data_IF_933184105196
#
_entry.id   IF_933184105196
#
_cell.length_a   1.000
_cell.length_b   1.000
_cell.length_c   1.000
_cell.angle_alpha   90.00
_cell.angle_beta   90.00
_cell.angle_gamma   90.00
#
_symmetry.space_group_name_H-M   'P 1'
#
loop_
_entity.id
_entity.type
_entity.pdbx_description
1 polymer ?
#
# COMPACT_ATOMS: atom_id res chain seq x y z
N UNK A 1 20.45 -44.11 -13.47
CA UNK A 1 20.96 -42.66 -13.82
C UNK A 1 21.87 -42.86 -13.67
N UNK A 2 22.99 -42.14 -15.13
CA UNK A 2 24.21 -41.90 -14.81
C UNK A 2 25.20 -41.08 -13.53
N UNK A 3 26.21 -41.43 -13.17
CA UNK A 3 26.65 -40.49 -11.94
C UNK A 3 26.85 -38.98 -12.69
N UNK A 4 26.73 -38.21 -14.04
CA UNK A 4 26.39 -37.29 -14.45
C UNK A 4 24.84 -36.62 -13.84
N UNK A 5 24.01 -37.17 -14.18
CA UNK A 5 22.44 -37.08 -14.10
C UNK A 5 22.12 -36.73 -12.53
N UNK A 6 23.02 -37.55 -11.73
CA UNK A 6 22.79 -37.32 -10.32
C UNK A 6 23.55 -36.08 -10.01
N UNK A 7 24.37 -35.73 -10.20
CA UNK A 7 25.36 -34.39 -10.25
C UNK A 7 23.79 -33.25 -10.55
N UNK A 8 23.51 -33.26 -11.59
CA UNK A 8 22.75 -32.33 -12.58
C UNK A 8 22.02 -31.79 -11.40
N UNK A 9 21.12 -33.17 -10.85
CA UNK A 9 20.07 -33.12 -10.03
C UNK A 9 20.30 -32.20 -8.88
N UNK A 10 21.34 -32.47 -8.14
CA UNK A 10 21.61 -31.84 -6.79
C UNK A 10 22.05 -30.61 -6.89
N UNK A 11 22.76 -30.39 -8.10
CA UNK A 11 22.88 -28.50 -8.63
C UNK A 11 21.96 -28.11 -8.61
N UNK A 12 20.23 -28.59 -9.15
CA UNK A 12 19.10 -27.95 -9.38
C UNK A 12 18.84 -27.81 -8.20
N UNK A 13 18.29 -29.16 -7.44
CA UNK A 13 18.45 -28.75 -6.20
C UNK A 13 18.83 -27.66 -5.20
N UNK A 14 20.27 -27.54 -5.55
CA UNK A 14 20.77 -26.88 -4.01
C UNK A 14 20.46 -25.03 -5.09
N UNK A 15 20.49 -24.90 -6.35
CA UNK A 15 19.71 -23.85 -6.72
C UNK A 15 17.96 -23.11 -6.32
N UNK A 16 17.16 -24.46 -6.55
CA UNK A 16 16.11 -23.69 -6.00
C UNK A 16 16.03 -23.60 -4.74
N UNK A 17 16.71 -24.18 -3.50
CA UNK A 17 17.26 -23.98 -2.48
C UNK A 17 17.59 -22.98 -1.87
N UNK A 18 18.53 -22.41 -2.74
CA UNK A 18 18.66 -21.24 -2.60
C UNK A 18 17.96 -19.80 -3.35
N UNK A 19 17.33 -19.65 -3.78
CA UNK A 19 16.04 -19.54 -4.60
C UNK A 19 15.19 -19.14 -3.78
N UNK A 20 14.58 -20.14 -2.99
CA UNK A 20 13.82 -20.00 -2.23
C UNK A 20 14.15 -19.55 -0.81
N UNK A 21 14.99 -19.94 -0.31
CA UNK A 21 15.76 -18.56 0.58
C UNK A 21 15.88 -17.22 0.23
N UNK A 22 16.33 -16.98 -0.96
CA UNK A 22 16.34 -15.36 -1.35
C UNK A 22 15.23 -14.93 -1.51
N UNK A 23 13.75 -15.58 -2.04
CA UNK A 23 12.12 -15.22 -1.69
C UNK A 23 11.78 -14.93 -0.28
N UNK A 24 12.17 -15.99 0.88
CA UNK A 24 11.89 -16.13 1.94
C UNK A 24 12.31 -14.17 2.55
N UNK A 25 13.65 -14.41 3.01
CA UNK A 25 14.51 -13.49 2.71
C UNK A 25 13.64 -11.85 2.06
N UNK A 26 13.58 -11.73 0.86
CA UNK A 26 12.84 -10.90 0.17
C UNK A 26 11.19 -10.73 0.93
N UNK A 27 10.74 -11.54 1.82
CA UNK A 27 9.19 -11.58 1.62
C UNK A 27 9.28 -11.12 3.28
N UNK A 28 10.22 -11.31 3.95
CA UNK A 28 10.61 -10.82 5.61
C UNK A 28 10.79 -9.46 5.18
N UNK A 29 11.84 -9.04 4.72
CA UNK A 29 12.20 -7.73 4.40
C UNK A 29 11.02 -6.93 4.36
N UNK A 30 10.77 -6.82 2.88
CA UNK A 30 8.95 -6.70 2.56
C UNK A 30 8.26 -6.39 3.84
N UNK A 31 7.73 -7.00 4.39
CA UNK A 31 6.86 -7.17 6.06
C UNK A 31 7.37 -6.28 6.29
N UNK A 32 8.59 -6.50 6.77
CA UNK A 32 9.51 -5.67 8.28
C UNK A 32 9.05 -3.91 7.69
N UNK A 33 9.15 -3.73 6.22
CA UNK A 33 8.76 -2.10 5.93
C UNK A 33 7.69 -1.79 5.49
N UNK A 34 6.63 -2.52 5.18
CA UNK A 34 5.21 -2.40 5.34
C UNK A 34 5.18 -2.47 6.80
N UNK A 35 5.40 -3.17 7.87
CA UNK A 35 5.03 -2.97 9.21
C UNK A 35 6.05 -1.19 9.74
N UNK A 36 6.97 -1.08 9.21
CA UNK A 36 7.81 -0.21 9.45
C UNK A 36 6.58 0.97 9.21
N UNK A 37 6.15 1.27 8.09
CA UNK A 37 5.29 1.88 7.59
C UNK A 37 4.15 2.30 8.14
N UNK A 38 3.84 1.04 8.60
CA UNK A 38 2.33 1.18 9.42
C UNK A 38 2.71 1.69 10.94
N UNK A 39 3.71 1.34 11.47
CA UNK A 39 4.02 1.50 13.06
C UNK A 39 4.58 3.48 12.75
N UNK A 40 4.23 4.22 11.95
CA UNK A 40 4.50 5.57 12.05
C UNK A 40 3.00 5.92 11.42
N UNK A 41 1.63 5.43 11.59
CA UNK A 41 0.97 6.34 11.20
C UNK A 41 -0.35 6.31 12.85
N UNK A 42 -0.35 7.74 12.47
CA UNK A 42 -1.56 7.88 14.13
C UNK A 42 -2.48 6.77 14.51
N UNK A 43 -2.49 6.90 15.85
CA UNK A 43 -3.21 5.78 16.27
C UNK A 43 -4.59 5.73 15.85
N UNK A 44 -5.14 6.69 14.64
CA UNK A 44 -6.81 6.98 14.76
C UNK A 44 -6.37 6.43 13.02
N UNK A 45 -5.30 6.63 12.23
CA UNK A 45 -5.38 6.06 11.09
C UNK A 45 -5.43 4.43 10.94
N UNK A 46 -4.45 4.08 11.87
CA UNK A 46 -4.06 2.88 11.95
C UNK A 46 -4.84 2.05 12.44
N UNK A 47 -5.75 2.20 13.09
CA UNK A 47 -7.73 2.09 13.44
C UNK A 47 -8.20 1.95 11.90
N UNK A 48 -8.20 2.86 11.18
CA UNK A 48 -9.16 3.17 9.92
C UNK A 48 -8.79 1.95 9.21
N UNK A 49 -7.51 1.80 9.19
CA UNK A 49 -6.76 1.33 8.18
C UNK A 49 -6.93 -0.55 8.53
N UNK A 50 -6.93 -0.78 9.68
CA UNK A 50 -7.61 -1.91 10.10
C UNK A 50 -8.67 -2.53 9.85
N UNK A 51 -9.39 -1.40 9.95
CA UNK A 51 -11.38 -2.32 9.59
C UNK A 51 -11.29 -1.98 8.43
N UNK A 52 -10.99 -1.05 7.82
CA UNK A 52 -10.79 -1.08 5.73
C UNK A 52 -10.00 -2.68 5.87
N UNK A 53 -9.20 -3.79 5.78
CA UNK A 53 -8.73 -4.64 5.84
C UNK A 53 -9.95 -5.33 6.46
N UNK A 54 -10.20 -5.42 7.70
CA UNK A 54 -11.10 -6.73 8.09
C UNK A 54 -12.21 -6.64 6.97
N UNK A 55 -13.13 -5.42 6.67
CA UNK A 55 -14.17 -5.63 5.73
C UNK A 55 -13.33 -6.41 4.70
N UNK A 56 -12.38 -6.48 3.67
CA UNK A 56 -11.77 -7.37 2.71
C UNK A 56 -12.11 -8.84 3.23
N UNK A 57 -11.11 -8.83 4.34
CA UNK A 57 -10.56 -9.93 4.51
C UNK A 57 -11.61 -11.22 5.70
N UNK A 58 -12.27 -10.60 6.20
CA UNK A 58 -13.50 -11.44 7.17
C UNK A 58 -14.58 -11.97 6.98
N UNK A 59 -15.03 -11.86 5.33
CA UNK A 59 -16.28 -12.05 5.39
C UNK A 59 -16.81 -11.60 3.61
N UNK A 60 -15.68 -11.22 2.86
CA UNK A 60 -16.47 -9.92 1.86
C UNK A 60 -17.25 -9.10 2.03
N UNK A 61 -18.09 -8.27 1.23
CA UNK A 61 -19.12 -7.51 1.68
C UNK A 61 -20.20 -8.31 2.40
N UNK A 62 -19.66 -9.13 3.54
CA UNK A 62 -20.77 -9.47 4.11
C UNK A 62 -21.53 -8.15 4.98
N UNK A 63 -22.48 -7.98 4.34
CA UNK A 63 -23.71 -6.62 4.73
C UNK A 63 -23.22 -5.86 3.66
N UNK A 64 -23.09 -5.96 2.91
CA UNK A 64 -23.25 -4.74 1.60
C UNK A 64 -23.03 -3.67 2.25
N UNK A 65 -21.36 -2.97 2.53
CA UNK A 65 -20.92 -2.04 2.85
C UNK A 65 -20.24 -1.64 1.81
N UNK A 66 -19.56 -2.37 1.30
CA UNK A 66 -18.93 -1.85 -0.15
C UNK A 66 -19.82 -0.89 -0.92
N UNK A 67 -20.92 -2.13 -1.23
CA UNK A 67 -22.39 -1.28 -2.38
C UNK A 67 -22.78 -0.27 -1.47
N UNK A 68 -22.95 0.16 -0.32
CA UNK A 68 -23.21 1.25 0.65
C UNK A 68 -22.51 2.31 0.17
N UNK A 69 -21.34 2.19 0.10
CA UNK A 69 -20.13 3.38 0.24
C UNK A 69 -20.64 3.32 -1.05
N UNK A 70 -20.56 2.72 -2.24
CA UNK A 70 -20.34 3.42 -3.85
C UNK A 70 -21.79 3.95 -3.87
N UNK A 71 -23.11 3.68 -3.33
CA UNK A 71 -24.11 3.85 -3.86
C UNK A 71 -23.67 5.81 -2.90
N UNK A 72 -23.69 5.70 -1.62
CA UNK A 72 -23.18 6.95 -0.78
C UNK A 72 -22.26 8.40 -1.38
N UNK A 73 -21.09 7.53 -2.08
CA UNK A 73 -20.18 8.42 -2.14
C UNK A 73 -19.97 8.75 -4.19
N UNK A 74 -21.35 8.14 -4.87
CA UNK A 74 -21.38 8.41 -6.33
C UNK A 74 -21.43 9.95 -6.79
N UNK A 75 -22.09 11.08 -5.66
CA UNK A 75 -21.58 12.55 -6.05
C UNK A 75 -20.20 13.06 -5.93
N UNK A 76 -19.41 12.18 -5.62
CA UNK A 76 -17.79 13.03 -5.57
C UNK A 76 -17.50 12.58 -6.87
N UNK A 77 -18.00 12.27 -7.63
CA UNK A 77 -17.32 12.08 -9.21
C UNK A 77 -16.14 11.07 -9.56
N UNK A 78 -15.22 11.03 -10.49
CA UNK A 78 -14.17 10.40 -10.83
C UNK A 78 -12.71 10.71 -10.33
N UNK A 79 -11.88 10.03 -9.87
CA UNK A 79 -10.29 10.87 -9.58
C UNK A 79 -10.60 11.82 -8.25
N UNK A 80 -9.42 12.39 -8.01
CA UNK A 80 -9.08 12.77 -6.56
C UNK A 80 -8.60 14.50 -7.00
N UNK A 81 -9.37 15.20 -6.49
CA UNK A 81 -9.10 16.87 -7.00
C UNK A 81 -7.97 17.46 -6.77
N UNK A 82 -7.02 16.56 -5.95
CA UNK A 82 -6.08 17.45 -5.45
C UNK A 82 -4.94 17.73 -6.79
N UNK A 83 -4.54 19.04 -6.84
CA UNK A 83 -3.53 19.52 -7.46
C UNK A 83 -2.21 19.74 -7.23
N UNK A 84 -1.53 19.03 -7.48
CA UNK A 84 0.05 18.67 -6.92
C UNK A 84 0.93 18.08 -7.90
N UNK A 85 2.42 19.49 -8.11
CA UNK A 85 3.02 19.25 -9.09
C UNK A 85 3.79 17.73 -9.23
N UNK A 86 3.72 16.93 -8.32
CA UNK A 86 4.05 15.55 -8.14
C UNK A 86 3.14 14.17 -8.27
N UNK A 87 2.06 14.59 -8.67
CA UNK A 87 0.62 14.18 -8.93
C UNK A 87 1.40 12.78 -9.64
N UNK A 88 1.46 13.37 -11.05
CA UNK A 88 1.30 12.06 -11.59
C UNK A 88 2.77 10.92 -11.58
N UNK A 89 3.77 11.30 -11.41
CA UNK A 89 5.38 10.42 -10.68
C UNK A 89 5.03 9.70 -9.65
N UNK A 90 4.10 10.63 -8.88
CA UNK A 90 3.66 9.67 -7.36
C UNK A 90 3.09 8.61 -7.77
N UNK A 91 1.94 9.12 -8.53
CA UNK A 91 1.00 7.84 -8.78
C UNK A 91 1.32 6.67 -9.32
N UNK A 92 2.59 7.13 -10.35
CA UNK A 92 3.37 5.93 -10.91
C UNK A 92 4.71 5.45 -10.20
N UNK A 93 5.11 6.08 -9.31
CA UNK A 93 5.48 5.30 -8.40
C UNK A 93 4.95 4.52 -7.44
N UNK A 94 3.82 4.40 -6.86
CA UNK A 94 2.78 3.91 -5.97
C UNK A 94 2.35 2.94 -6.60
N UNK A 95 2.07 2.99 -7.97
CA UNK A 95 1.45 1.72 -8.86
C UNK A 95 2.86 0.84 -9.14
N UNK A 96 4.07 1.32 -9.26
CA UNK A 96 5.13 0.50 -9.01
C UNK A 96 6.00 -0.23 -7.94
N UNK A 97 5.45 0.45 -7.26
CA UNK A 97 5.87 -0.07 -5.33
C UNK A 97 5.28 -1.19 -5.04
N UNK A 98 4.61 -1.42 -5.91
CA UNK A 98 3.78 -2.63 -4.77
C UNK A 98 3.44 -3.59 -5.90
N UNK A 99 3.73 -3.56 -7.44
CA UNK A 99 3.60 -4.07 -8.32
C UNK A 99 4.76 -5.29 -8.99
N UNK A 100 5.68 -5.38 -8.29
CA UNK A 100 6.41 -6.19 -8.58
C UNK A 100 6.32 -7.36 -8.71
N UNK A 101 7.11 -8.67 -9.36
CA UNK A 101 6.60 -10.43 -9.59
C UNK A 101 7.05 -10.56 -8.28
N UNK A 102 6.38 -11.48 -7.74
CA UNK A 102 6.24 -12.32 -6.26
C UNK A 102 7.74 -12.78 -6.12
N UNK A 103 8.44 -12.34 -4.89
CA UNK A 103 9.63 -12.50 -4.26
C UNK A 103 10.72 -11.57 -4.86
N UNK A 104 10.45 -10.18 -5.52
CA UNK A 104 10.61 -9.10 -5.56
C UNK A 104 10.98 -8.13 -4.77
N UNK A 105 11.78 -7.53 -4.48
CA UNK A 105 11.50 -6.53 -3.37
C UNK A 105 10.86 -5.10 -3.90
N UNK A 106 10.14 -4.37 -2.70
CA UNK A 106 9.66 -3.53 -3.19
C UNK A 106 10.35 -2.20 -3.89
N UNK A 107 9.63 -1.67 -4.78
CA UNK A 107 10.75 -0.58 -5.20
C UNK A 107 10.75 1.08 -4.95
N UNK A 108 11.78 1.40 -4.79
CA UNK A 108 12.23 2.16 -3.51
C UNK A 108 11.91 3.43 -4.75
N UNK A 109 11.35 4.60 -4.35
CA UNK A 109 11.58 5.72 -4.81
C UNK A 109 12.77 6.75 -5.60
N UNK A 110 12.90 7.75 -6.26
CA UNK A 110 13.94 8.48 -6.28
C UNK A 110 13.88 9.36 -4.97
N UNK A 111 15.42 8.96 -4.13
CA UNK A 111 15.86 9.86 -3.31
C UNK A 111 15.44 11.41 -3.21
N UNK A 112 15.96 11.83 -4.49
CA UNK A 112 15.83 13.61 -4.45
C UNK A 112 13.89 13.63 -4.44
N UNK A 113 12.87 13.03 -5.31
CA UNK A 113 11.68 12.69 -5.32
C UNK A 113 10.94 12.38 -4.23
N UNK A 114 11.40 11.65 -3.07
CA UNK A 114 10.85 11.62 -1.15
C UNK A 114 9.93 12.43 -1.08
N UNK A 115 10.41 13.55 -0.61
CA UNK A 115 10.06 14.50 -0.13
C UNK A 115 8.32 15.38 -1.14
N UNK A 116 8.64 15.12 -2.33
CA UNK A 116 7.59 15.75 -3.02
C UNK A 116 6.37 14.42 -3.52
N UNK A 117 6.83 13.59 -2.66
CA UNK A 117 5.90 12.16 -3.01
C UNK A 117 5.12 11.96 -1.81
N UNK A 118 5.71 11.98 -0.50
CA UNK A 118 4.77 12.45 0.63
C UNK A 118 4.32 13.65 0.65
N UNK A 119 4.67 14.74 0.64
CA UNK A 119 3.93 15.93 0.04
C UNK A 119 2.41 15.86 -0.48
N UNK A 120 2.75 15.03 -1.63
CA UNK A 120 1.37 14.60 -2.19
C UNK A 120 0.29 14.01 -1.62
N UNK A 121 1.14 12.73 -0.92
CA UNK A 121 -0.02 11.73 -0.87
C UNK A 121 -0.40 12.39 0.74
N UNK A 122 0.10 12.74 1.92
CA UNK A 122 -0.10 13.70 2.97
C UNK A 122 -1.26 14.74 2.43
N UNK A 123 -1.27 15.54 1.26
CA UNK A 123 -2.00 16.68 0.43
C UNK A 123 -3.64 15.92 0.38
N UNK A 124 -3.57 14.09 -0.20
CA UNK A 124 -4.38 13.56 -0.41
C UNK A 124 -4.69 13.10 0.77
N UNK A 125 -4.34 12.93 1.80
CA UNK A 125 -5.09 12.79 3.15
C UNK A 125 -5.80 13.30 3.53
N UNK A 126 -5.17 14.95 3.72
CA UNK A 126 -5.71 16.26 4.26
C UNK A 126 -7.12 16.70 3.13
N UNK A 127 -7.47 16.20 1.65
CA UNK A 127 -8.26 16.24 1.36
C UNK A 127 -9.35 15.07 1.84
N UNK A 128 -9.59 13.72 2.14
CA UNK A 128 -10.33 12.90 2.78
C UNK A 128 -10.43 13.35 4.26
N UNK A 129 -9.71 14.14 5.25
CA UNK A 129 -10.10 14.84 6.15
C UNK A 129 -11.51 16.22 6.20
N UNK A 130 -11.01 17.07 5.07
CA UNK A 130 -12.10 17.75 4.48
C UNK A 130 -12.72 17.32 4.28
N UNK A 131 -12.97 16.85 2.66
CA UNK A 131 -14.48 16.32 2.75
C UNK A 131 -15.15 14.96 4.19
N UNK A 132 -14.71 15.12 4.63
CA UNK A 132 -15.20 13.93 5.76
C UNK A 132 -15.80 15.27 6.98
N UNK A 133 -15.50 16.40 6.75
CA UNK A 133 -16.28 17.97 7.39
C UNK A 133 -16.89 18.45 6.85
N UNK A 134 -16.81 18.36 5.77
CA UNK A 134 -16.97 19.44 5.01
C UNK A 134 -18.91 19.07 4.31
N UNK A 135 -19.29 17.75 4.38
CA UNK A 135 -20.64 16.84 4.57
C UNK A 135 -21.30 16.52 5.15
N UNK A 136 -22.44 16.82 5.84
CA UNK A 136 -23.36 16.22 6.74
C UNK A 136 -23.89 14.53 6.34
N UNK A 137 -22.40 13.92 6.33
CA UNK A 137 -22.44 12.30 6.06
C UNK A 137 -23.09 11.09 6.57
N UNK A 138 -23.23 10.50 6.21
CA UNK A 138 -24.22 9.08 6.21
C UNK A 138 -22.75 8.72 6.90
N UNK A 139 -22.73 7.43 8.58
CA UNK A 139 -21.40 7.20 9.18
C UNK A 139 -20.50 6.07 8.03
N UNK A 140 -21.33 6.18 6.57
CA UNK A 140 -20.49 5.06 5.76
C UNK A 140 -19.62 6.16 4.89
N UNK A 141 -19.86 7.14 4.83
CA UNK A 141 -18.98 8.08 3.91
C UNK A 141 -18.12 8.77 4.70
N UNK A 142 -18.40 8.56 6.08
CA UNK A 142 -16.84 9.32 7.05
C UNK A 142 -15.99 7.98 7.56
N UNK A 143 -16.41 6.79 7.48
CA UNK A 143 -16.10 5.73 7.71
C UNK A 143 -14.40 5.57 6.12
N UNK A 144 -15.68 5.49 4.98
CA UNK A 144 -14.96 5.62 4.14
C UNK A 144 -13.94 6.54 3.65
N UNK A 145 -13.93 8.19 3.90
CA UNK A 145 -12.86 8.94 4.55
C UNK A 145 -11.94 8.65 5.31
N UNK A 146 -12.14 7.88 6.51
CA UNK A 146 -10.66 7.81 7.11
C UNK A 146 -10.25 6.57 6.98
N UNK A 147 -10.63 5.53 5.85
CA UNK A 147 -9.95 4.68 5.51
C UNK A 147 -9.09 5.33 4.20
N UNK A 148 -9.96 6.06 3.31
CA UNK A 148 -9.16 6.82 2.08
C UNK A 148 -7.83 7.70 2.91
N UNK A 149 -7.98 8.55 3.56
CA UNK A 149 -7.09 8.90 4.89
C UNK A 149 -5.90 8.22 5.41
N UNK A 150 -6.28 7.24 6.04
CA UNK A 150 -5.17 6.42 6.09
C UNK A 150 -4.70 5.43 5.35
N UNK A 151 -4.85 5.29 4.24
CA UNK A 151 -4.26 4.87 3.25
C UNK A 151 -3.14 5.93 2.48
N UNK A 152 -3.65 7.05 2.34
CA UNK A 152 -2.82 7.53 1.75
C UNK A 152 -1.77 8.36 2.67
N UNK A 153 -1.92 8.58 3.81
CA UNK A 153 -1.05 8.79 5.08
C UNK A 153 0.15 7.11 4.82
N UNK A 154 -0.41 5.99 4.48
CA UNK A 154 0.57 5.02 4.79
C UNK A 154 1.20 4.96 3.49
N UNK A 155 0.82 5.65 2.12
CA UNK A 155 1.89 5.52 0.98
C UNK A 155 2.78 6.67 1.17
N UNK A 156 2.58 8.07 1.84
CA UNK A 156 3.03 8.76 2.83
C UNK A 156 4.43 7.77 3.44
N UNK A 157 4.05 7.30 4.33
CA UNK A 157 4.71 6.46 5.22
C UNK A 157 5.97 5.44 4.70
N UNK A 158 5.28 5.01 3.88
CA UNK A 158 6.10 3.89 2.86
C UNK A 158 7.47 4.27 2.27
N UNK A 159 6.45 5.70 1.67
CA UNK A 159 6.95 5.89 0.52
C UNK A 159 9.04 6.82 0.97
N UNK A 160 8.53 7.49 2.69
CA UNK A 160 9.42 7.71 3.42
C UNK A 160 10.32 6.67 3.66
N UNK A 161 9.91 5.38 4.18
CA UNK A 161 10.65 4.07 4.65
C UNK A 161 11.45 4.02 3.52
N UNK A 162 10.69 3.48 2.63
CA UNK A 162 11.74 3.10 1.40
C UNK A 162 12.86 3.87 1.42
N UNK A 163 12.38 5.30 0.76
CA UNK A 163 13.24 6.47 0.96
C UNK A 163 14.61 6.77 1.79
N UNK A 164 14.64 6.35 3.32
CA UNK A 164 15.70 5.94 3.95
C UNK A 164 16.54 4.82 3.85
N UNK A 165 16.24 4.04 3.02
CA UNK A 165 17.13 2.44 2.86
C UNK A 165 17.36 2.27 1.50
N UNK A 166 17.35 3.46 0.55
CA UNK A 166 17.99 3.50 -1.14
C UNK A 166 19.15 4.33 -0.51
#
# INVERSE_FOLDING_TARGET
MTRRGRGTVARLEALEGREAARREEVQARTWAQLEAARAQLAPGDAAAYRDALGILEEGGDAGGVLSRLQVACAHLGEGLPVAHPAKEDAEAWAELALSGPDGAPLTPPDPARVPAFVAYFEACGAWCDREAARVPLSPDVHRLARWGGALWRFDAALCAELGRQA
#
